data_IF_480520073718
#
_entry.id   IF_480520073718
#
_cell.length_a   1.000
_cell.length_b   1.000
_cell.length_c   1.000
_cell.angle_alpha   90.00
_cell.angle_beta   90.00
_cell.angle_gamma   90.00
#
_symmetry.space_group_name_H-M   'P 1'
#
loop_
_entity.id
_entity.type
_entity.pdbx_description
1 polymer ?
#
# COMPACT_ATOMS: atom_id res chain seq x y z
N UNK A 1 -29.24 14.39 -7.66
CA UNK A 1 -29.06 12.82 -7.29
C UNK A 1 -27.73 12.67 -7.31
N UNK A 2 -26.82 12.72 -5.88
CA UNK A 2 -25.40 13.15 -5.96
C UNK A 2 -24.74 11.60 -6.20
N UNK A 3 -24.32 11.36 -7.49
CA UNK A 3 -23.55 10.08 -8.11
C UNK A 3 -22.09 10.65 -6.91
N UNK A 4 -22.15 10.00 -5.53
CA UNK A 4 -20.96 9.82 -4.59
C UNK A 4 -20.21 8.19 -5.24
N UNK A 5 -19.14 8.73 -5.46
CA UNK A 5 -18.28 7.90 -5.76
C UNK A 5 -17.66 7.46 -4.39
N UNK A 6 -17.51 6.13 -4.48
CA UNK A 6 -17.42 5.53 -2.75
C UNK A 6 -16.09 5.34 -3.11
N UNK A 7 -15.32 5.94 -2.27
CA UNK A 7 -13.57 6.04 -2.73
C UNK A 7 -13.51 4.42 -2.52
N UNK A 8 -12.37 3.43 -2.82
CA UNK A 8 -12.03 2.50 -2.53
C UNK A 8 -10.52 2.86 -1.56
N UNK A 9 -10.32 2.27 -0.28
CA UNK A 9 -9.54 2.20 0.08
C UNK A 9 -8.57 0.87 0.01
N UNK A 10 -7.53 0.72 -0.65
CA UNK A 10 -6.54 -0.24 -0.62
C UNK A 10 -5.77 -0.49 0.63
N UNK A 11 -5.30 -1.37 1.29
CA UNK A 11 -4.21 -1.52 2.18
C UNK A 11 -3.56 -2.03 2.37
N UNK A 12 -2.49 -2.06 2.86
CA UNK A 12 -1.20 -3.38 2.86
C UNK A 12 -0.41 -3.11 3.87
N UNK A 13 -0.12 -4.28 4.32
CA UNK A 13 0.71 -4.42 5.89
C UNK A 13 2.16 -4.59 5.71
N UNK A 14 2.89 -3.69 6.09
CA UNK A 14 4.45 -4.12 5.57
C UNK A 14 4.94 -4.33 5.02
N UNK A 15 5.84 -4.04 4.11
CA UNK A 15 6.98 -4.32 3.68
C UNK A 15 6.74 -5.96 2.75
N UNK A 16 6.03 -5.97 1.85
CA UNK A 16 5.62 -7.33 1.41
C UNK A 16 6.63 -8.06 0.39
N UNK A 17 6.52 -9.34 0.14
CA UNK A 17 7.31 -10.12 -0.72
C UNK A 17 7.60 -9.61 -2.31
N UNK A 18 6.12 -9.27 -2.57
CA UNK A 18 6.02 -9.06 -4.06
C UNK A 18 6.46 -7.40 -3.94
N UNK A 19 6.53 -6.58 -3.86
CA UNK A 19 7.79 -5.07 -3.89
C UNK A 19 8.74 -5.42 -3.89
N UNK A 20 9.20 -6.50 -2.47
CA UNK A 20 11.12 -6.62 -2.74
C UNK A 20 11.01 -7.28 -3.58
N UNK A 21 10.51 -8.65 -4.07
CA UNK A 21 10.82 -9.36 -5.43
C UNK A 21 11.10 -8.36 -6.56
N UNK A 22 9.99 -7.74 -7.17
CA UNK A 22 9.83 -6.76 -7.89
C UNK A 22 11.35 -5.61 -7.83
N UNK A 23 11.31 -4.85 -7.24
CA UNK A 23 12.76 -4.03 -6.63
C UNK A 23 13.87 -4.82 -6.83
N UNK A 24 14.11 -5.86 -6.08
CA UNK A 24 15.27 -7.11 -6.13
C UNK A 24 15.37 -7.95 -7.17
N UNK A 25 14.32 -7.52 -8.72
CA UNK A 25 14.34 -8.31 -9.71
C UNK A 25 14.27 -9.78 -9.80
N UNK A 26 13.62 -9.98 -8.40
CA UNK A 26 13.31 -11.35 -8.51
C UNK A 26 11.83 -12.01 -8.64
N UNK A 27 11.67 -13.00 -8.97
CA UNK A 27 10.16 -13.54 -9.68
C UNK A 27 10.39 -13.56 -11.24
N UNK A 28 9.42 -13.79 -11.61
CA UNK A 28 8.78 -13.79 -13.10
C UNK A 28 8.11 -12.05 -13.48
N UNK A 29 9.22 -11.21 -13.32
CA UNK A 29 9.07 -9.73 -13.72
C UNK A 29 8.34 -10.03 -15.01
N UNK A 30 8.96 -10.32 -15.86
CA UNK A 30 8.84 -10.43 -17.43
C UNK A 30 9.06 -11.63 -17.72
N UNK A 31 8.11 -11.74 -18.92
CA UNK A 31 8.71 -12.89 -19.70
C UNK A 31 9.49 -12.63 -20.91
N UNK A 32 9.45 -11.46 -20.84
CA UNK A 32 11.14 -10.99 -22.07
C UNK A 32 11.59 -9.78 -21.67
N UNK A 33 13.01 -9.50 -21.52
CA UNK A 33 13.80 -8.70 -20.64
C UNK A 33 13.84 -7.97 -22.02
N UNK A 34 14.19 -6.32 -22.18
CA UNK A 34 14.31 -5.42 -22.99
C UNK A 34 16.00 -5.22 -22.83
N UNK A 35 16.17 -5.87 -24.84
CA UNK A 35 18.03 -5.57 -24.56
C UNK A 35 18.83 -4.64 -24.13
N UNK A 36 18.26 -3.52 -23.58
CA UNK A 36 18.72 -2.22 -23.16
C UNK A 36 19.71 -3.02 -21.56
N UNK A 37 18.52 -3.98 -20.70
CA UNK A 37 18.95 -4.52 -19.74
C UNK A 37 19.69 -5.86 -19.95
N UNK A 38 20.20 -6.30 -20.66
CA UNK A 38 21.28 -7.41 -21.45
C UNK A 38 22.41 -6.51 -21.88
N UNK A 39 23.66 -6.72 -20.50
CA UNK A 39 24.63 -6.06 -20.95
C UNK A 39 26.02 -7.23 -20.66
N UNK A 40 26.47 -6.82 -22.55
CA UNK A 40 27.62 -8.19 -22.56
C UNK A 40 26.87 -9.80 -22.72
N UNK A 41 25.80 -9.77 -22.90
CA UNK A 41 24.63 -11.05 -22.73
C UNK A 41 24.34 -11.73 -21.19
N UNK A 42 24.96 -10.51 -20.23
CA UNK A 42 23.87 -10.90 -19.09
C UNK A 42 22.93 -10.03 -18.93
N UNK A 43 21.85 -10.91 -17.88
CA UNK A 43 20.52 -10.05 -18.03
C UNK A 43 20.70 -9.45 -16.40
N UNK A 44 20.34 -7.99 -16.56
CA UNK A 44 20.47 -7.55 -15.22
C UNK A 44 18.81 -6.66 -14.98
N UNK A 45 18.58 -8.17 -14.35
CA UNK A 45 16.89 -8.34 -13.96
C UNK A 45 16.99 -7.27 -12.54
N UNK A 46 17.79 -6.97 -11.91
CA UNK A 46 17.32 -5.97 -10.61
C UNK A 46 17.27 -4.65 -11.13
N UNK A 47 18.04 -3.90 -12.41
CA UNK A 47 17.90 -2.94 -12.82
C UNK A 47 16.70 -2.62 -13.54
N UNK A 48 16.06 -3.30 -14.13
CA UNK A 48 14.94 -3.56 -14.87
C UNK A 48 13.65 -3.61 -14.04
N UNK A 49 13.43 -4.58 -12.54
CA UNK A 49 12.51 -3.99 -11.61
C UNK A 49 12.74 -2.83 -11.28
N UNK A 50 13.78 -2.58 -11.16
CA UNK A 50 13.49 -0.86 -10.42
C UNK A 50 13.04 0.00 -11.60
N UNK A 51 13.70 0.07 -12.65
CA UNK A 51 12.81 0.91 -13.75
C UNK A 51 11.21 0.68 -13.82
N UNK A 52 11.01 -0.69 -13.38
CA UNK A 52 9.38 -0.64 -13.72
C UNK A 52 8.69 -0.37 -12.35
N UNK A 53 9.73 -0.58 -11.06
CA UNK A 53 8.58 0.27 -10.30
C UNK A 53 8.89 1.59 -10.34
N UNK A 54 9.93 2.38 -11.09
CA UNK A 54 9.84 3.77 -11.18
C UNK A 54 8.29 4.07 -12.31
N UNK A 55 8.37 3.71 -13.42
CA UNK A 55 7.15 3.56 -13.99
C UNK A 55 5.74 3.43 -12.99
N UNK A 56 5.95 2.30 -12.33
CA UNK A 56 4.84 2.10 -11.62
C UNK A 56 4.15 3.28 -10.61
N UNK A 57 5.41 3.97 -9.61
CA UNK A 57 5.08 5.05 -9.31
C UNK A 57 4.75 6.70 -10.12
N UNK A 58 5.55 6.45 -11.26
CA UNK A 58 4.83 7.76 -11.95
C UNK A 58 3.74 7.84 -12.40
N UNK A 59 3.26 6.28 -12.66
CA UNK A 59 1.49 6.35 -12.76
C UNK A 59 0.82 6.43 -11.65
N UNK A 60 1.33 6.34 -10.70
CA UNK A 60 0.53 6.74 -9.52
C UNK A 60 0.53 8.03 -9.13
N UNK A 61 1.55 8.53 -9.63
CA UNK A 61 1.83 10.17 -9.38
C UNK A 61 0.85 10.88 -10.06
N UNK A 62 0.80 10.50 -11.40
CA UNK A 62 0.15 10.53 -12.72
C UNK A 62 -1.62 10.74 -12.74
N UNK A 63 -1.93 9.35 -11.83
CA UNK A 63 -3.37 9.06 -11.82
C UNK A 63 -4.46 10.40 -11.10
N UNK A 64 -5.38 10.53 -12.23
CA UNK A 64 -6.28 11.32 -11.60
C UNK A 64 -7.08 10.91 -10.46
N UNK A 65 -7.97 11.72 -9.32
CA UNK A 65 -8.93 11.33 -8.45
C UNK A 65 -8.51 10.43 -7.65
N UNK A 66 -7.08 9.85 -7.91
CA UNK A 66 -6.27 8.94 -7.09
C UNK A 66 -5.70 9.68 -5.59
N UNK A 67 -5.91 9.18 -4.45
CA UNK A 67 -5.08 9.21 -3.33
C UNK A 67 -4.15 8.71 -2.41
N UNK A 68 -3.41 8.97 -1.90
CA UNK A 68 -2.39 7.52 -1.41
C UNK A 68 -2.05 8.10 0.30
N UNK A 69 -1.57 6.90 0.58
CA UNK A 69 -0.95 7.58 1.90
C UNK A 69 -0.34 6.46 2.88
N UNK A 70 0.74 6.36 3.80
CA UNK A 70 1.08 5.22 4.30
C UNK A 70 0.82 5.84 5.74
N UNK A 71 0.18 4.49 6.76
CA UNK A 71 0.24 4.48 8.24
C UNK A 71 1.26 4.09 8.37
N UNK A 72 1.82 4.20 9.85
CA UNK A 72 2.71 3.36 10.89
C UNK A 72 3.04 3.01 12.11
N UNK A 73 3.13 2.43 12.75
CA UNK A 73 3.31 2.45 14.57
C UNK A 73 4.62 1.36 14.65
N UNK A 74 5.61 1.99 15.18
CA UNK A 74 6.53 0.98 15.85
C UNK A 74 6.23 0.48 17.11
N UNK A 75 6.46 -0.81 16.94
CA UNK A 75 6.48 -2.10 18.08
C UNK A 75 7.21 -2.96 17.94
N UNK A 76 7.68 -3.47 19.31
CA UNK A 76 8.42 -4.71 19.37
C UNK A 76 8.01 -6.16 18.71
N UNK A 77 9.30 -6.60 17.99
CA UNK A 77 9.14 -8.19 17.29
C UNK A 77 8.14 -8.98 18.10
N UNK A 78 7.99 -9.57 19.08
CA UNK A 78 7.36 -10.06 19.87
C UNK A 78 5.75 -9.49 20.05
N UNK A 79 5.71 -8.47 19.67
CA UNK A 79 4.01 -8.22 19.81
C UNK A 79 3.46 -7.72 18.61
N UNK A 80 4.50 -8.03 17.22
CA UNK A 80 4.25 -7.45 15.93
C UNK A 80 2.35 -8.22 15.80
N UNK A 81 1.97 -9.17 16.05
CA UNK A 81 0.08 -9.30 15.74
C UNK A 81 -0.03 -8.66 16.45
N UNK A 82 -0.19 -7.81 17.57
CA UNK A 82 -1.03 -6.61 18.30
C UNK A 82 -0.67 -4.92 17.81
N UNK A 83 0.55 -5.28 17.18
CA UNK A 83 0.93 -4.31 16.66
C UNK A 83 0.31 -3.66 15.39
N UNK A 84 0.19 -5.04 14.58
CA UNK A 84 -0.73 -4.71 13.62
C UNK A 84 -1.94 -4.90 13.47
N UNK A 85 -2.77 -5.05 14.39
CA UNK A 85 -4.15 -5.08 14.86
C UNK A 85 -4.15 -3.45 15.18
N UNK A 86 -3.70 -2.92 16.03
CA UNK A 86 -3.84 -2.00 16.60
C UNK A 86 -3.71 -0.77 15.85
N UNK A 87 -2.67 -1.27 14.76
CA UNK A 87 -2.44 -0.03 13.94
C UNK A 87 -3.82 -0.21 13.07
N UNK A 88 -4.39 -1.37 12.10
CA UNK A 88 -5.25 -1.60 11.42
C UNK A 88 -6.29 -0.68 12.01
N UNK A 89 -7.13 -1.13 13.61
CA UNK A 89 -8.41 -0.37 13.84
C UNK A 89 -8.15 1.10 13.90
N UNK A 90 -6.80 1.72 14.38
CA UNK A 90 -6.77 3.37 14.23
C UNK A 90 -7.14 3.61 12.73
N UNK A 91 -6.33 2.63 12.34
CA UNK A 91 -6.58 3.34 10.65
C UNK A 91 -8.13 3.43 10.35
N UNK A 92 -8.93 2.47 10.31
CA UNK A 92 -10.42 2.18 9.99
C UNK A 92 -11.16 3.11 10.97
N UNK A 93 -10.36 3.40 12.65
CA UNK A 93 -11.49 4.60 13.11
C UNK A 93 -10.94 5.81 12.34
N UNK A 94 -10.17 6.23 11.85
CA UNK A 94 -9.14 7.34 11.57
C UNK A 94 -10.04 7.67 10.06
N UNK A 95 -10.34 7.10 9.32
CA UNK A 95 -11.26 6.43 8.32
C UNK A 95 -12.58 6.84 8.35
N UNK A 96 -13.30 5.97 9.39
CA UNK A 96 -14.59 6.46 9.55
C UNK A 96 -15.00 7.83 9.99
N UNK A 97 -13.70 8.26 10.66
CA UNK A 97 -14.00 9.78 11.13
C UNK A 97 -14.05 10.85 9.79
N UNK A 98 -12.84 10.91 8.89
CA UNK A 98 -12.97 11.54 7.33
C UNK A 98 -14.14 11.19 6.78
N UNK A 99 -14.60 9.99 6.76
CA UNK A 99 -15.89 9.69 5.88
C UNK A 99 -17.14 10.31 6.69
N UNK A 100 -17.05 10.31 7.46
CA UNK A 100 -18.56 11.26 8.45
C UNK A 100 -18.55 12.38 8.26
N UNK A 101 -16.94 13.60 7.81
CA UNK A 101 -16.89 14.54 7.91
C UNK A 101 -17.25 14.94 6.25
N UNK A 102 -16.90 14.25 5.35
CA UNK A 102 -17.02 14.21 3.95
C UNK A 102 -18.46 13.42 3.79
N UNK A 103 -19.49 13.41 4.28
CA UNK A 103 -20.25 12.83 4.24
C UNK A 103 -20.48 11.18 3.26
N UNK A 104 -19.58 10.25 3.23
CA UNK A 104 -19.16 9.79 1.99
C UNK A 104 -19.21 7.84 2.61
N UNK A 105 -19.48 7.15 2.12
CA UNK A 105 -19.14 5.65 2.18
C UNK A 105 -18.06 5.36 1.63
N UNK A 106 -17.06 3.97 2.14
CA UNK A 106 -16.09 3.72 1.74
C UNK A 106 -16.30 1.69 1.29
N UNK A 107 -15.28 1.13 1.10
CA UNK A 107 -14.86 -0.35 0.92
C UNK A 107 -13.33 -0.09 1.22
N UNK A 108 -13.28 -1.73 2.19
CA UNK A 108 -11.91 -1.61 2.34
C UNK A 108 -11.42 -3.06 1.60
N UNK A 109 -10.15 -2.85 0.72
CA UNK A 109 -9.72 -4.20 0.22
C UNK A 109 -7.85 -3.91 0.67
N UNK A 110 -8.23 -5.55 1.19
CA UNK A 110 -6.90 -5.72 2.02
C UNK A 110 -5.71 -6.58 1.01
N UNK A 111 -4.45 -7.10 1.16
CA UNK A 111 -3.98 -8.20 0.77
C UNK A 111 -4.20 -9.19 1.77
N UNK A 112 -4.63 -10.41 1.73
CA UNK A 112 -4.84 -11.57 2.53
C UNK A 112 -5.73 -12.78 1.79
N UNK A 113 -5.38 -13.66 2.77
CA UNK A 113 -6.60 -14.44 2.20
C UNK A 113 -7.26 -15.33 3.30
N UNK A 114 -7.49 -14.24 3.71
CA UNK A 114 -9.11 -14.63 5.35
C UNK A 114 -8.41 -15.36 6.31
N UNK A 115 -7.05 -16.09 6.38
CA UNK A 115 -7.04 -16.96 8.06
C UNK A 115 -7.01 -15.66 8.64
N UNK A 116 -6.38 -13.92 8.65
CA UNK A 116 -6.44 -13.35 9.67
C UNK A 116 -7.88 -12.57 9.81
N UNK A 117 -8.50 -13.01 11.27
CA UNK A 117 -9.55 -12.89 11.75
C UNK A 117 -9.82 -11.10 12.59
N UNK A 118 -7.94 -10.79 12.58
CA UNK A 118 -8.08 -9.37 13.22
C UNK A 118 -8.97 -8.38 12.45
N UNK A 119 -8.81 -8.51 11.12
CA UNK A 119 -9.97 -7.49 10.40
C UNK A 119 -11.13 -7.32 9.88
N UNK A 120 -11.98 -8.62 9.96
CA UNK A 120 -13.36 -8.96 10.21
C UNK A 120 -13.84 -7.99 11.84
N UNK A 121 -12.64 -8.87 12.76
CA UNK A 121 -13.17 -8.00 14.37
C UNK A 121 -13.19 -6.81 14.18
N UNK A 122 -11.74 -6.08 13.37
CA UNK A 122 -12.12 -4.73 13.62
C UNK A 122 -13.76 -4.23 12.81
N UNK A 123 -14.00 -4.68 11.58
CA UNK A 123 -14.82 -3.87 11.24
C UNK A 123 -16.12 -4.08 12.40
N UNK A 124 -16.23 -5.05 12.39
CA UNK A 124 -17.51 -5.78 13.46
C UNK A 124 -17.82 -5.00 14.91
N UNK A 125 -16.70 -4.35 15.10
CA UNK A 125 -16.66 -3.58 16.42
C UNK A 125 -17.28 -2.68 16.04
N UNK A 126 -17.37 -1.78 15.10
CA UNK A 126 -18.06 -0.47 14.35
C UNK A 126 -19.49 -0.63 14.72
N UNK A 127 -19.87 0.43 15.23
CA UNK A 127 -21.52 1.11 15.62
C UNK A 127 -21.90 0.90 13.80
N UNK A 128 -23.25 -0.24 13.99
CA UNK A 128 -23.48 -0.47 12.58
C UNK A 128 -24.47 1.03 12.43
N UNK A 129 -24.88 1.85 13.31
CA UNK A 129 -25.83 2.82 12.84
C UNK A 129 -25.33 3.98 12.46
N UNK A 130 -24.20 4.14 12.63
CA UNK A 130 -22.66 5.31 12.08
C UNK A 130 -21.77 5.13 11.33
N UNK A 131 -21.40 3.93 11.02
CA UNK A 131 -21.01 3.19 10.30
C UNK A 131 -20.61 3.41 8.91
N UNK A 132 -19.37 4.11 8.27
CA UNK A 132 -19.48 4.64 7.09
C UNK A 132 -18.42 3.72 5.93
N UNK A 133 -17.71 2.73 6.39
CA UNK A 133 -17.17 1.96 5.95
C UNK A 133 -18.22 1.00 5.69
N UNK A 134 -18.38 0.28 4.64
CA UNK A 134 -19.24 -0.65 3.95
C UNK A 134 -18.70 -2.38 4.03
N UNK A 135 -19.41 -3.44 4.83
CA UNK A 135 -18.95 -4.51 4.94
C UNK A 135 -17.42 -4.88 5.32
N UNK A 136 -17.43 -5.98 5.84
CA UNK A 136 -16.32 -6.61 6.34
C UNK A 136 -14.99 -6.44 5.09
N UNK A 137 -13.75 -5.94 5.50
CA UNK A 137 -13.20 -5.55 3.76
C UNK A 137 -13.27 -6.76 3.44
N UNK A 138 -12.51 -6.75 2.30
CA UNK A 138 -12.23 -7.46 0.95
C UNK A 138 -11.20 -7.93 0.67
N UNK A 139 -10.70 -9.20 1.07
CA UNK A 139 -9.62 -10.00 1.08
C UNK A 139 -9.11 -10.48 -0.36
N UNK A 140 -8.22 -10.01 -1.26
CA UNK A 140 -7.84 -10.51 -2.14
C UNK A 140 -6.05 -10.56 -2.41
N UNK A 141 -5.53 -11.68 -3.04
CA UNK A 141 -4.20 -11.82 -3.57
C UNK A 141 -3.62 -10.55 -4.45
N UNK A 142 -2.58 -9.86 -3.49
CA UNK A 142 -2.10 -9.42 -4.34
C UNK A 142 -1.48 -9.51 -5.88
N UNK A 143 -1.52 -11.00 -5.93
CA UNK A 143 -1.12 -11.80 -7.63
C UNK A 143 -2.60 -11.57 -8.70
N UNK A 144 -3.34 -10.95 -7.88
CA UNK A 144 -4.85 -10.91 -8.82
C UNK A 144 -5.46 -9.24 -8.71
N UNK A 145 -4.87 -8.48 -7.76
CA UNK A 145 -5.10 -6.97 -7.43
C UNK A 145 -4.49 -5.51 -7.99
N UNK A 146 -4.36 -5.12 -8.99
CA UNK A 146 -3.43 -3.92 -9.39
C UNK A 146 -3.69 -3.05 -8.17
N UNK A 147 -4.79 -2.79 -7.37
CA UNK A 147 -5.08 -1.93 -6.53
C UNK A 147 -4.56 -2.47 -5.10
N UNK A 148 -4.24 -3.52 -4.79
CA UNK A 148 -3.16 -4.07 -4.01
C UNK A 148 -1.59 -3.86 -4.31
N UNK A 149 -1.48 -4.31 -5.66
CA UNK A 149 0.16 -3.83 -5.85
C UNK A 149 0.64 -2.21 -5.79
N UNK A 150 -0.43 -1.47 -6.22
CA UNK A 150 -0.71 -0.16 -5.48
C UNK A 150 -0.11 0.56 -4.43
N UNK A 151 -1.14 -0.10 -3.28
CA UNK A 151 -0.92 -0.42 -2.07
C UNK A 151 0.37 -0.81 -1.89
N UNK A 152 0.78 -2.05 -2.24
CA UNK A 152 2.00 -2.48 -1.68
C UNK A 152 3.02 -1.40 -2.29
N UNK A 153 3.26 -1.18 -3.49
CA UNK A 153 4.13 0.03 -3.55
C UNK A 153 4.20 1.19 -2.44
N UNK A 154 3.20 1.82 -2.42
CA UNK A 154 2.81 3.00 -1.78
C UNK A 154 3.54 2.37 -0.36
N UNK A 155 3.13 1.54 0.12
CA UNK A 155 3.43 1.28 1.62
C UNK A 155 5.39 0.73 1.82
N UNK A 156 6.14 0.08 0.62
CA UNK A 156 7.09 0.15 0.41
C UNK A 156 8.09 1.35 0.20
N UNK A 157 7.25 2.37 -0.69
CA UNK A 157 8.22 3.25 -0.92
C UNK A 157 8.04 4.21 0.77
N UNK A 158 7.14 4.15 1.63
CA UNK A 158 7.19 4.65 3.15
C UNK A 158 7.99 4.52 4.02
N UNK A 159 8.09 2.70 3.56
CA UNK A 159 9.32 1.97 4.77
C UNK A 159 10.37 2.48 4.38
N UNK A 160 10.98 2.32 3.20
CA UNK A 160 12.02 2.91 2.62
C UNK A 160 12.63 4.69 2.96
N UNK A 161 11.97 5.26 2.85
CA UNK A 161 11.80 6.23 3.42
C UNK A 161 11.95 6.43 4.85
N UNK A 162 11.09 6.30 5.67
CA UNK A 162 11.08 6.53 7.19
C UNK A 162 11.78 5.60 8.26
N UNK A 163 12.41 4.42 7.20
CA UNK A 163 12.93 3.24 7.94
C UNK A 163 14.37 2.70 7.07
N UNK A 164 15.03 3.74 6.93
CA UNK A 164 16.24 3.77 5.43
C UNK A 164 17.00 2.52 5.64
N UNK A 165 17.44 1.50 4.95
CA UNK A 165 18.04 0.49 5.07
C UNK A 165 19.09 0.93 3.94
N UNK A 166 20.37 0.50 4.15
CA UNK A 166 21.43 1.03 3.02
C UNK A 166 21.19 0.29 1.75
N UNK A 167 20.95 -1.04 1.72
CA UNK A 167 20.39 -2.21 0.45
C UNK A 167 19.24 -1.31 -0.29
N UNK A 168 18.79 -0.26 -0.27
CA UNK A 168 17.78 0.17 -0.43
C UNK A 168 17.36 1.71 -0.57
N UNK A 169 19.21 2.24 -0.28
CA UNK A 169 19.30 3.81 -0.71
C UNK A 169 18.84 4.00 -2.09
N UNK A 170 18.68 3.61 -2.76
CA UNK A 170 17.80 4.12 -4.08
C UNK A 170 16.75 4.44 -4.25
N UNK A 171 16.09 3.96 -3.11
CA UNK A 171 14.73 3.93 -2.58
C UNK A 171 14.11 5.07 -1.74
N UNK A 172 15.34 5.73 -0.98
CA UNK A 172 14.70 6.80 -0.05
C UNK A 172 14.36 7.70 -0.01
N UNK A 173 14.11 7.87 -1.27
CA UNK A 173 13.42 9.36 -1.78
C UNK A 173 12.15 9.20 -2.65
N UNK A 174 11.66 8.03 -2.83
CA UNK A 174 10.85 7.87 -3.97
C UNK A 174 9.70 8.33 -3.34
N UNK A 175 9.34 8.17 -1.85
CA UNK A 175 8.09 8.74 -1.47
C UNK A 175 7.64 10.25 -1.68
N UNK A 176 8.70 10.88 -1.43
CA UNK A 176 8.99 11.87 -1.58
C UNK A 176 8.78 12.65 -3.13
N UNK A 177 9.86 11.98 -3.74
CA UNK A 177 9.69 12.50 -4.84
C UNK A 177 8.28 12.23 -6.01
N UNK A 178 7.22 11.03 -5.71
CA UNK A 178 6.41 10.49 -6.49
C UNK A 178 5.11 10.22 -5.39
N UNK A 179 5.23 10.16 -4.41
CA UNK A 179 3.60 10.28 -3.62
C UNK A 179 3.11 11.49 -3.12
N UNK A 180 4.58 12.36 -2.64
CA UNK A 180 3.96 13.37 -1.88
C UNK A 180 2.39 14.54 -1.93
N UNK A 181 2.84 14.57 -3.40
CA UNK A 181 1.17 14.84 -4.35
C UNK A 181 -0.09 14.55 -3.94
N UNK A 182 -0.17 13.35 -3.83
CA UNK A 182 -1.24 12.18 -4.04
C UNK A 182 -1.19 12.23 -2.56
N UNK A 183 -0.14 12.14 -1.83
CA UNK A 183 -0.64 11.92 -0.14
C UNK A 183 -1.80 13.69 0.09
N UNK A 184 -2.50 13.59 0.83
CA UNK A 184 -3.43 14.74 2.34
C UNK A 184 -2.57 15.28 3.07
N UNK A 185 -1.71 14.31 3.64
CA UNK A 185 -1.03 14.55 4.36
C UNK A 185 0.62 14.77 4.47
N UNK A 186 1.22 14.66 2.94
CA UNK A 186 1.97 14.88 2.40
C UNK A 186 3.65 14.36 3.10
N UNK A 187 3.07 12.91 4.11
CA UNK A 187 4.25 12.08 4.55
C UNK A 187 3.82 10.67 5.26
N UNK A 188 4.46 9.96 5.21
CA UNK A 188 4.07 8.76 6.35
C UNK A 188 3.39 8.66 7.49
N UNK A 189 2.53 8.83 7.63
CA UNK A 189 1.54 9.22 9.68
C UNK A 189 2.32 8.11 10.43
N UNK A 190 2.80 8.55 11.74
CA UNK A 190 2.65 7.65 12.68
C UNK A 190 1.25 7.96 13.24
N UNK A 191 0.57 6.53 13.84
CA UNK A 191 -0.59 5.95 14.42
C UNK A 191 -0.21 5.67 15.71
#
# INVERSE_FOLDING_TARGET
>A
MCGGIIPVIAVSELVRRSTIRLCGGRGRISTQLSSRHIHAGQAHWKDFGREVAAECRETLRCTEGLRVGAVRRRGAPQSLHRTRKDVYSTLIARTESELQVSDSLAMVFMDGDGSDTTYRATHRNLKLSARRVVEDAVLIDSKHSQLIQMADLVAWSANACVDPHLGNKFAWDWYAKHLLERDPRRKPMPI
#
